data_IF_599149883031
#
_entry.id   IF_599149883031
#
_cell.length_a   1.000
_cell.length_b   1.000
_cell.length_c   1.000
_cell.angle_alpha   90.00
_cell.angle_beta   90.00
_cell.angle_gamma   90.00
#
_symmetry.space_group_name_H-M   'P 1'
#
loop_
_entity.id
_entity.type
_entity.pdbx_description
1 polymer ?
#
# COMPACT_ATOMS: atom_id res chain seq x y z
N UNK A 1 -36.22 19.72 2.08
CA UNK A 1 -35.76 20.87 2.84
C UNK A 1 -35.54 20.51 4.03
N UNK A 2 -34.08 20.98 4.41
CA UNK A 2 -33.32 21.10 6.14
C UNK A 2 -32.08 20.17 5.68
N UNK A 3 -31.07 20.18 5.31
CA UNK A 3 -29.25 20.39 5.52
C UNK A 3 -29.94 20.52 6.86
N UNK A 4 -28.72 19.29 7.48
CA UNK A 4 -27.83 19.32 8.77
C UNK A 4 -26.34 19.24 8.62
N UNK A 5 -25.52 20.36 8.34
CA UNK A 5 -24.59 20.54 8.20
C UNK A 5 -23.86 20.49 9.91
N UNK A 6 -23.32 19.28 9.76
CA UNK A 6 -22.39 19.19 11.22
C UNK A 6 -20.87 20.06 10.79
N UNK A 7 -21.07 21.40 11.25
CA UNK A 7 -19.65 22.10 11.27
C UNK A 7 -18.88 20.73 12.85
N UNK A 8 -18.07 20.19 12.14
CA UNK A 8 -16.59 19.50 13.24
C UNK A 8 -15.51 21.00 13.11
N UNK A 9 -16.15 21.77 14.61
CA UNK A 9 -15.02 23.31 14.72
C UNK A 9 -14.75 22.24 15.76
N UNK A 10 -12.82 22.65 14.95
CA UNK A 10 -11.54 21.88 16.09
C UNK A 10 -11.60 22.69 16.96
N UNK A 11 -11.58 22.21 17.98
CA UNK A 11 -11.09 22.78 19.35
C UNK A 11 -9.64 23.17 19.52
N UNK A 12 -9.26 24.31 18.54
CA UNK A 12 -8.04 24.73 19.19
C UNK A 12 -7.90 24.92 20.25
N UNK A 13 -7.74 24.49 21.47
CA UNK A 13 -7.54 24.83 22.99
C UNK A 13 -6.22 25.71 22.43
N UNK A 14 -6.41 26.89 22.89
CA UNK A 14 -5.15 28.08 22.83
C UNK A 14 -5.16 27.98 24.25
N UNK A 15 -3.76 27.20 24.47
CA UNK A 15 -3.28 27.29 25.71
C UNK A 15 -2.37 28.67 25.67
N UNK A 16 -3.16 29.90 25.70
CA UNK A 16 -1.91 30.97 25.26
C UNK A 16 -1.16 31.13 26.15
N UNK A 17 -0.10 30.13 26.32
CA UNK A 17 1.10 30.46 26.73
C UNK A 17 2.07 31.59 25.47
N UNK A 18 2.68 32.69 26.42
CA UNK A 18 3.45 33.80 25.76
C UNK A 18 5.28 33.30 25.58
N UNK A 19 4.84 32.41 24.79
CA UNK A 19 6.37 32.04 24.20
C UNK A 19 6.90 32.61 23.30
N UNK A 20 7.97 33.18 23.89
CA UNK A 20 9.17 33.90 22.89
C UNK A 20 8.98 33.47 21.32
N UNK A 21 8.79 34.12 20.01
CA UNK A 21 8.98 33.22 18.85
C UNK A 21 10.38 32.27 18.86
N UNK A 22 11.22 32.38 19.75
CA UNK A 22 12.48 31.53 19.65
C UNK A 22 11.99 30.25 20.54
N UNK A 23 11.34 30.34 21.18
CA UNK A 23 10.85 29.19 22.31
C UNK A 23 9.62 28.38 21.40
N UNK A 24 8.83 28.97 20.57
CA UNK A 24 8.22 28.09 19.53
C UNK A 24 9.42 27.24 18.64
N UNK A 25 10.10 28.36 17.84
CA UNK A 25 10.74 27.72 16.96
C UNK A 25 12.00 26.50 17.39
N UNK A 26 11.83 26.17 18.89
CA UNK A 26 12.72 25.38 19.38
C UNK A 26 11.82 24.25 19.80
N UNK A 27 10.49 24.54 19.68
CA UNK A 27 9.59 23.04 20.29
C UNK A 27 8.80 22.64 18.51
N UNK A 28 8.83 23.18 18.03
CA UNK A 28 8.75 23.48 15.82
C UNK A 28 9.70 22.90 15.16
N UNK A 29 9.63 21.44 14.80
CA UNK A 29 10.51 21.25 13.49
C UNK A 29 9.52 21.42 11.88
N UNK A 30 10.02 21.57 10.97
CA UNK A 30 9.23 21.65 10.22
C UNK A 30 10.42 20.89 9.50
N UNK A 31 10.25 19.91 8.21
CA UNK A 31 10.04 19.39 7.65
C UNK A 31 9.80 18.75 6.03
N UNK A 32 10.66 17.54 5.02
CA UNK A 32 9.63 17.91 3.70
C UNK A 32 9.93 17.04 3.05
N UNK A 33 9.49 16.48 1.72
CA UNK A 33 10.41 15.45 0.73
C UNK A 33 9.34 15.52 -0.56
N UNK A 34 9.85 15.51 -1.32
CA UNK A 34 9.13 15.26 -2.33
C UNK A 34 10.11 14.55 -3.46
N UNK A 35 9.25 13.86 -4.73
CA UNK A 35 9.60 13.22 -6.08
C UNK A 35 9.24 14.61 -7.22
N UNK A 36 9.65 14.45 -8.11
CA UNK A 36 9.05 14.95 -9.90
C UNK A 36 10.10 13.43 -10.48
N UNK A 37 8.72 12.89 -11.09
CA UNK A 37 9.01 12.19 -11.88
C UNK A 37 8.70 11.91 -12.71
N UNK A 38 9.33 11.15 -14.12
CA UNK A 38 8.63 11.23 -15.47
C UNK A 38 8.67 9.31 -15.93
N UNK A 39 7.69 8.79 -16.19
CA UNK A 39 7.45 7.44 -17.07
C UNK A 39 6.90 7.38 -18.01
N UNK A 40 7.55 6.53 -18.55
CA UNK A 40 7.32 6.09 -19.92
C UNK A 40 7.02 5.00 -19.92
N UNK A 41 6.07 4.13 -20.59
CA UNK A 41 5.78 2.75 -20.96
C UNK A 41 5.63 2.49 -22.22
N UNK A 42 6.54 1.03 -22.94
CA UNK A 42 6.56 0.47 -24.05
C UNK A 42 5.11 0.13 -24.80
N UNK A 43 4.58 0.36 -24.25
CA UNK A 43 2.75 -0.07 -24.72
C UNK A 43 1.71 0.80 -24.79
N UNK A 44 0.65 0.94 -25.58
CA UNK A 44 -0.67 1.35 -24.82
C UNK A 44 -1.74 0.66 -24.66
N UNK A 45 -1.43 -0.65 -24.73
CA UNK A 45 -2.38 -1.68 -24.35
C UNK A 45 -2.26 -1.49 -22.84
N UNK A 46 -1.91 -1.31 -22.10
CA UNK A 46 -1.93 -1.72 -20.50
C UNK A 46 -1.20 -0.21 -20.09
N UNK A 47 -1.79 0.59 -18.86
CA UNK A 47 -1.28 1.47 -18.21
C UNK A 47 -0.66 1.14 -17.09
N UNK A 48 0.35 1.20 -16.91
CA UNK A 48 1.42 1.06 -16.01
C UNK A 48 1.47 2.00 -14.47
N UNK A 49 1.36 1.60 -13.49
CA UNK A 49 0.71 2.42 -12.14
C UNK A 49 1.86 1.92 -11.15
N UNK A 50 1.81 2.74 -9.99
CA UNK A 50 2.59 2.45 -9.24
C UNK A 50 2.06 1.58 -7.87
N UNK A 51 0.63 1.81 -7.98
CA UNK A 51 -0.27 1.04 -6.96
C UNK A 51 -1.57 1.12 -7.52
N UNK A 52 -2.54 0.18 -7.00
CA UNK A 52 -3.34 0.03 -6.45
C UNK A 52 -4.55 1.12 -6.89
N UNK A 53 -3.93 1.81 -6.17
CA UNK A 53 -5.05 3.13 -5.79
C UNK A 53 -5.09 4.15 -7.05
N UNK A 54 -4.21 3.74 -8.36
CA UNK A 54 -3.98 5.08 -9.15
C UNK A 54 -4.97 4.67 -10.27
N UNK A 55 -5.74 5.29 -10.66
CA UNK A 55 -6.56 5.44 -11.90
C UNK A 55 -6.20 4.99 -13.37
N UNK A 56 -5.55 5.67 -13.49
CA UNK A 56 -4.73 5.88 -14.89
C UNK A 56 -3.23 5.47 -14.95
N UNK A 57 -2.66 5.02 -15.82
CA UNK A 57 -1.25 4.19 -15.84
C UNK A 57 -0.68 5.27 -16.89
N UNK A 58 0.75 5.15 -16.67
CA UNK A 58 1.68 5.50 -18.16
C UNK A 58 1.88 4.64 -19.71
N UNK A 59 1.64 5.17 -20.40
CA UNK A 59 1.56 4.37 -21.75
C UNK A 59 2.66 4.95 -22.29
N UNK A 60 2.36 4.93 -23.76
CA UNK A 60 3.45 5.25 -24.77
C UNK A 60 3.82 6.88 -24.91
N UNK A 61 3.33 7.48 -23.75
CA UNK A 61 3.23 9.30 -23.58
C UNK A 61 3.77 8.97 -22.25
N UNK A 62 4.66 9.51 -22.12
CA UNK A 62 5.28 10.13 -21.28
C UNK A 62 4.61 10.67 -19.83
N UNK A 63 4.45 10.28 -18.91
CA UNK A 63 3.58 10.66 -17.69
C UNK A 63 4.42 10.92 -16.21
N UNK A 64 4.18 12.16 -16.01
CA UNK A 64 5.22 12.94 -14.86
C UNK A 64 3.90 12.47 -13.26
N UNK A 65 2.71 11.96 -13.30
CA UNK A 65 1.95 11.91 -12.43
C UNK A 65 2.31 10.63 -11.55
N UNK A 66 2.66 9.34 -12.24
CA UNK A 66 2.84 8.25 -11.64
C UNK A 66 3.82 8.33 -10.31
N UNK A 67 4.85 9.35 -9.99
CA UNK A 67 5.42 8.92 -9.47
C UNK A 67 6.07 9.95 -8.66
N UNK A 68 5.39 10.97 -9.14
CA UNK A 68 5.41 12.74 -8.60
C UNK A 68 4.80 12.75 -7.46
N UNK A 69 5.29 13.20 -6.23
CA UNK A 69 4.75 14.02 -4.78
C UNK A 69 5.39 14.86 -4.18
N UNK A 70 4.71 15.39 -2.96
CA UNK A 70 5.11 15.84 -2.08
C UNK A 70 4.82 16.14 -0.66
N UNK A 71 5.43 15.81 0.28
CA UNK A 71 5.05 15.77 1.64
C UNK A 71 5.75 17.04 2.56
N UNK A 72 5.06 17.28 3.46
CA UNK A 72 5.26 18.07 4.28
C UNK A 72 5.17 17.55 5.51
N UNK A 73 6.04 17.57 6.73
CA UNK A 73 5.59 17.51 7.99
C UNK A 73 6.12 18.40 9.11
N UNK A 74 5.40 18.08 9.84
CA UNK A 74 5.50 19.15 11.27
C UNK A 74 5.46 18.70 12.78
N UNK A 75 6.98 18.31 13.79
CA UNK A 75 6.75 17.71 14.54
C UNK A 75 6.78 19.02 15.89
N UNK A 76 6.06 18.95 16.70
CA UNK A 76 5.61 19.09 17.81
C UNK A 76 6.57 18.84 18.98
N UNK A 77 7.40 19.36 19.91
CA UNK A 77 7.81 18.92 21.24
C UNK A 77 6.86 19.22 22.37
N UNK A 78 6.11 18.52 22.73
CA UNK A 78 5.14 19.12 23.90
C UNK A 78 5.40 18.81 25.22
N UNK A 79 6.53 18.22 25.62
CA UNK A 79 7.02 17.63 26.97
C UNK A 79 8.09 17.12 26.14
N UNK A 80 8.75 16.79 27.65
CA UNK A 80 10.53 15.63 27.74
C UNK A 80 10.09 14.27 27.07
N UNK A 81 8.48 13.76 27.24
CA UNK A 81 8.23 12.52 26.81
C UNK A 81 7.21 12.41 25.38
N UNK A 82 6.48 13.73 25.16
CA UNK A 82 5.42 13.82 24.84
C UNK A 82 5.13 14.76 22.84
N UNK A 83 5.12 14.34 22.07
CA UNK A 83 5.75 14.42 20.66
C UNK A 83 4.27 14.89 20.15
N UNK A 84 3.64 15.68 19.40
CA UNK A 84 2.74 15.66 18.21
C UNK A 84 3.53 15.75 17.01
N UNK A 85 2.50 14.82 15.71
CA UNK A 85 3.45 15.01 14.45
C UNK A 85 2.46 15.20 13.59
N UNK A 86 2.44 15.95 12.49
CA UNK A 86 1.55 15.89 11.31
C UNK A 86 2.19 15.71 10.02
N UNK A 87 1.59 14.98 9.22
CA UNK A 87 2.63 14.58 7.80
C UNK A 87 0.94 15.21 7.16
N UNK A 88 1.49 15.68 5.65
CA UNK A 88 0.79 15.93 4.45
C UNK A 88 1.18 15.66 3.26
N UNK A 89 0.91 14.80 2.46
CA UNK A 89 1.50 14.23 1.60
C UNK A 89 0.11 14.41 0.36
N UNK A 90 0.70 15.21 -0.90
CA UNK A 90 -0.09 15.43 -2.28
C UNK A 90 0.67 14.15 -3.26
N UNK A 91 0.23 13.67 -3.71
CA UNK A 91 0.25 12.49 -4.84
C UNK A 91 -0.70 12.08 -5.91
N UNK A 92 -1.21 11.84 -7.11
CA UNK A 92 -1.78 11.14 -7.76
C UNK A 92 -2.84 10.24 -7.52
N UNK A 93 -3.79 10.57 -6.73
CA UNK A 93 -4.81 9.67 -5.94
C UNK A 93 -5.77 9.08 -7.04
N UNK A 94 -6.97 8.25 -6.50
CA UNK A 94 -7.30 7.48 -7.02
C UNK A 94 -8.72 8.37 -7.69
N UNK A 95 -9.06 9.46 -7.56
CA UNK A 95 -9.78 10.44 -8.18
C UNK A 95 -9.13 11.48 -9.00
N UNK A 96 -7.68 10.63 -9.65
CA UNK A 96 -7.03 11.79 -10.70
C UNK A 96 -6.26 12.79 -10.58
N UNK A 97 -6.83 13.05 -9.03
CA UNK A 97 -5.65 14.55 -8.65
C UNK A 97 -4.68 14.00 -7.63
N UNK A 98 -3.79 15.74 -7.85
CA UNK A 98 -2.89 15.47 -6.53
C UNK A 98 -3.58 16.16 -5.10
N UNK A 99 -4.84 16.03 -4.99
CA UNK A 99 -5.37 16.55 -3.75
C UNK A 99 -4.37 16.21 -2.63
N UNK A 100 -4.15 17.01 -1.52
CA UNK A 100 -3.12 16.66 -0.31
C UNK A 100 -3.94 16.29 0.70
N UNK A 101 -3.65 15.10 1.69
CA UNK A 101 -3.87 14.39 2.32
C UNK A 101 -2.83 13.95 3.73
N UNK A 102 -3.76 14.21 5.00
CA UNK A 102 -3.10 13.94 6.26
C UNK A 102 -2.45 12.29 6.17
N UNK A 103 -1.25 11.92 6.01
CA UNK A 103 -0.81 10.80 6.31
C UNK A 103 -0.67 10.64 7.49
N UNK A 104 0.11 11.42 8.12
CA UNK A 104 0.04 11.15 9.86
C UNK A 104 -0.26 12.13 10.53
N UNK A 105 -1.18 11.96 12.12
CA UNK A 105 -1.85 13.15 12.51
C UNK A 105 -1.69 12.57 14.24
N UNK A 106 -0.75 12.46 14.94
CA UNK A 106 -0.41 11.44 15.76
C UNK A 106 0.00 11.90 17.07
N UNK A 107 -0.21 11.36 18.49
CA UNK A 107 0.47 12.14 19.41
C UNK A 107 1.21 10.97 19.88
N UNK A 108 2.45 10.84 20.40
CA UNK A 108 3.34 10.09 20.61
C UNK A 108 4.01 10.36 22.04
N UNK A 109 3.92 9.42 22.98
CA UNK A 109 4.13 9.55 24.08
C UNK A 109 5.14 8.45 24.71
N UNK A 110 6.64 8.88 25.03
CA UNK A 110 8.13 8.21 25.43
C UNK A 110 8.32 7.97 26.75
N UNK A 111 7.49 7.48 27.74
CA UNK A 111 7.96 7.38 29.46
C UNK A 111 9.24 6.78 29.44
N UNK A 112 9.81 6.07 29.10
CA UNK A 112 11.48 5.48 29.34
C UNK A 112 11.68 5.34 27.10
N UNK A 113 12.70 5.73 27.30
CA UNK A 113 13.64 5.40 26.15
C UNK A 113 13.18 4.17 24.70
N UNK A 114 12.83 3.02 26.02
CA UNK A 114 13.07 2.02 25.31
C UNK A 114 11.29 1.72 24.96
N UNK A 115 10.13 2.38 24.94
CA UNK A 115 9.04 2.37 25.49
C UNK A 115 8.52 3.56 24.47
N UNK A 116 7.51 2.93 23.27
CA UNK A 116 7.08 4.79 22.67
C UNK A 116 5.64 3.91 22.34
N UNK A 117 4.86 5.09 22.63
CA UNK A 117 2.99 4.74 22.53
C UNK A 117 2.79 5.32 21.62
N UNK A 118 1.82 5.58 20.60
CA UNK A 118 1.66 6.49 19.22
C UNK A 118 -0.24 6.26 18.89
N UNK A 119 -1.23 7.55 19.26
CA UNK A 119 -1.96 7.20 18.94
C UNK A 119 -2.75 8.66 18.59
N UNK A 120 -3.83 8.27 17.17
CA UNK A 120 -4.29 9.41 16.07
C UNK A 120 -4.04 8.71 14.64
N UNK A 121 -3.76 9.14 13.50
CA UNK A 121 -3.13 8.81 12.50
C UNK A 121 -2.25 8.26 12.05
N UNK A 122 -2.04 6.88 11.87
CA UNK A 122 -0.88 6.33 11.66
C UNK A 122 -0.42 5.74 10.46
N UNK A 123 0.99 5.77 10.08
CA UNK A 123 1.20 4.43 9.25
C UNK A 123 0.76 3.24 9.60
N UNK A 124 0.66 2.29 8.86
CA UNK A 124 0.91 0.36 8.59
C UNK A 124 1.30 0.22 8.15
N UNK A 125 2.44 -0.23 9.12
CA UNK A 125 3.85 -1.00 8.51
C UNK A 125 3.94 -2.33 8.62
N UNK A 126 2.90 -3.00 7.66
CA UNK A 126 2.97 -4.37 7.44
C UNK A 126 4.20 -5.01 6.78
N UNK A 127 4.68 -4.14 5.98
CA UNK A 127 6.48 -4.07 5.46
C UNK A 127 6.85 -3.65 5.85
N UNK A 128 8.56 -4.20 5.23
CA UNK A 128 9.77 -3.17 5.26
C UNK A 128 9.23 -1.98 4.51
N UNK A 129 9.98 -0.87 4.77
CA UNK A 129 9.89 0.57 4.28
C UNK A 129 8.55 1.10 3.98
N UNK A 130 7.40 0.60 4.81
CA UNK A 130 6.03 1.06 4.77
C UNK A 130 6.13 2.15 5.29
N UNK A 131 6.55 2.96 6.31
CA UNK A 131 6.29 3.98 7.18
C UNK A 131 7.08 5.05 6.28
N UNK A 132 8.11 4.75 5.42
CA UNK A 132 9.04 5.64 4.33
C UNK A 132 8.46 5.58 2.60
N UNK A 133 8.24 4.97 2.39
CA UNK A 133 7.24 4.34 0.80
C UNK A 133 7.27 5.59 -0.24
N UNK A 134 6.60 6.87 0.77
CA UNK A 134 6.35 7.90 0.02
C UNK A 134 7.66 8.80 0.13
N UNK A 135 8.91 8.55 0.33
CA UNK A 135 9.83 9.27 0.80
C UNK A 135 10.99 8.63 -0.22
N UNK A 136 10.67 9.38 -1.41
CA UNK A 136 12.09 8.77 -2.86
C UNK A 136 13.14 8.40 -2.18
N UNK A 137 13.42 9.60 -1.82
CA UNK A 137 14.89 9.71 -1.16
C UNK A 137 15.49 8.57 0.01
N UNK A 138 14.60 7.88 0.24
CA UNK A 138 14.79 6.85 1.40
C UNK A 138 15.14 5.71 0.95
N UNK A 139 15.36 5.11 -0.29
CA UNK A 139 15.28 4.05 -0.71
C UNK A 139 16.40 4.54 -2.51
N UNK A 140 16.81 2.95 -2.66
CA UNK A 140 17.67 3.02 -3.75
C UNK A 140 16.81 3.05 -5.08
N UNK A 141 15.54 2.33 -5.13
CA UNK A 141 14.96 2.30 -6.57
C UNK A 141 14.43 3.76 -6.90
N UNK A 142 13.69 3.68 -8.18
CA UNK A 142 12.59 5.17 -8.78
C UNK A 142 11.65 5.26 -7.92
N UNK A 143 11.10 3.93 -7.30
CA UNK A 143 10.23 3.44 -6.65
C UNK A 143 10.09 1.61 -6.23
N UNK A 144 9.04 1.65 -4.83
CA UNK A 144 9.49 0.38 -4.28
C UNK A 144 8.83 -0.44 -5.52
N UNK A 145 9.05 -1.85 -5.45
CA UNK A 145 8.71 -2.91 -6.66
C UNK A 145 6.95 -2.92 -6.45
N UNK A 146 6.60 -2.78 -7.74
CA UNK A 146 5.13 -2.50 -7.74
C UNK A 146 4.57 -3.87 -7.42
N UNK A 147 5.40 -5.29 -7.53
CA UNK A 147 4.49 -6.62 -7.55
C UNK A 147 4.64 -6.87 -5.86
N UNK A 148 4.89 -5.85 -5.20
CA UNK A 148 5.19 -5.98 -3.40
C UNK A 148 4.10 -4.95 -2.66
N UNK A 149 4.70 -3.68 -2.89
CA UNK A 149 4.65 -2.71 -2.54
C UNK A 149 2.91 -1.85 -3.56
N UNK A 150 2.06 -2.36 -4.25
CA UNK A 150 1.63 -1.85 -5.14
C UNK A 150 0.22 -3.09 -4.97
N UNK A 151 0.01 -3.58 -4.78
CA UNK A 151 -0.85 -4.90 -4.38
C UNK A 151 -1.87 -4.38 -3.15
N UNK A 152 -1.59 -3.42 -2.30
CA UNK A 152 -2.45 -3.33 -1.00
C UNK A 152 -1.50 -1.83 -0.96
N UNK A 153 -2.75 -1.18 -1.27
CA UNK A 153 -2.53 0.72 -1.17
C UNK A 153 -2.91 0.86 -0.03
N UNK A 154 -3.36 0.15 1.02
CA UNK A 154 -3.58 0.26 2.45
C UNK A 154 -2.40 0.89 2.77
N UNK A 155 -2.33 2.44 3.50
CA UNK A 155 -0.89 2.77 3.70
C UNK A 155 -1.30 3.60 5.11
N UNK A 156 -2.90 3.73 5.92
CA UNK A 156 -2.86 4.48 6.90
C UNK A 156 -4.25 3.92 7.65
N UNK A 157 -3.93 4.38 8.80
CA UNK A 157 -5.09 4.15 10.04
C UNK A 157 -4.85 5.18 11.40
N UNK A 158 -6.20 5.26 11.59
CA UNK A 158 -6.82 5.60 12.77
C UNK A 158 -6.72 4.73 13.97
N UNK A 159 -6.18 4.97 14.94
CA UNK A 159 -5.26 3.45 15.74
C UNK A 159 -4.85 4.02 16.60
N UNK A 160 -3.84 3.07 17.39
CA UNK A 160 -3.30 2.97 18.26
C UNK A 160 -1.32 2.21 18.37
N UNK A 161 -0.70 2.49 17.95
CA UNK A 161 0.83 1.42 19.00
C UNK A 161 1.45 1.69 19.48
N UNK A 162 2.26 0.65 19.86
CA UNK A 162 3.14 0.50 21.04
C UNK A 162 4.38 -0.27 20.28
N UNK A 163 5.38 0.49 20.16
CA UNK A 163 6.98 -0.01 20.29
C UNK A 163 8.17 -0.12 21.34
N UNK A 164 8.55 -1.46 21.40
CA UNK A 164 9.78 -1.27 22.06
C UNK A 164 10.77 -1.76 21.42
N UNK A 165 11.84 -0.99 22.26
CA UNK A 165 13.03 -1.22 21.31
C UNK A 165 14.40 -1.34 22.67
N UNK A 166 14.49 -2.66 22.58
CA UNK A 166 15.61 -3.25 23.76
C UNK A 166 16.87 -3.65 22.95
N UNK A 167 17.94 -3.30 23.91
CA UNK A 167 19.75 -3.72 23.71
C UNK A 167 20.10 -5.36 23.96
N UNK A 168 20.15 -6.12 23.27
CA UNK A 168 20.55 -7.16 23.30
C UNK A 168 22.15 -7.29 23.74
N UNK A 169 22.53 -6.51 23.30
CA UNK A 169 24.51 -6.44 23.99
C UNK A 169 24.89 -6.51 22.12
N UNK A 170 26.25 -5.95 22.81
CA UNK A 170 27.27 -5.65 21.01
C UNK A 170 26.25 -4.40 20.77
N UNK A 171 26.24 -4.59 19.20
CA UNK A 171 25.62 -3.74 18.25
C UNK A 171 24.23 -4.03 17.56
N UNK A 172 23.46 -4.87 19.03
CA UNK A 172 22.42 -5.57 18.62
C UNK A 172 21.24 -5.29 19.00
N UNK A 173 19.95 -4.96 18.41
CA UNK A 173 18.75 -4.64 18.78
C UNK A 173 17.79 -5.10 18.49
N UNK A 174 16.56 -4.98 19.25
CA UNK A 174 15.86 -5.96 18.90
C UNK A 174 14.50 -4.66 19.70
N UNK A 175 13.67 -4.47 18.07
CA UNK A 175 12.32 -3.78 18.14
C UNK A 175 11.53 -4.88 18.60
N UNK A 176 10.10 -4.66 19.12
CA UNK A 176 8.77 -5.22 18.60
C UNK A 176 7.85 -4.03 18.62
N UNK A 177 7.14 -4.37 17.78
CA UNK A 177 5.80 -2.73 17.29
C UNK A 177 4.46 -4.09 17.39
N UNK A 178 3.56 -3.36 18.32
CA UNK A 178 2.06 -3.99 17.99
C UNK A 178 1.01 -2.76 17.65
N UNK A 179 0.41 -3.03 16.80
CA UNK A 179 -0.50 -1.77 16.25
C UNK A 179 -2.19 -2.44 16.26
N UNK A 180 -3.21 -1.23 16.71
CA UNK A 180 -4.63 -1.69 16.20
C UNK A 180 -5.37 -0.82 16.24
N UNK A 181 -5.75 -0.22 14.60
CA UNK A 181 -6.58 0.57 14.50
C UNK A 181 -7.98 0.51 13.01
N UNK A 182 -8.14 1.30 12.43
CA UNK A 182 -9.60 1.83 11.47
C UNK A 182 -8.89 2.00 10.50
N UNK A 183 -8.91 1.36 9.20
CA UNK A 183 -8.40 2.04 8.11
C UNK A 183 -9.40 3.36 7.53
N UNK A 184 -8.23 4.46 6.81
CA UNK A 184 -8.68 5.44 6.58
C UNK A 184 -8.53 6.30 5.29
N UNK A 185 -10.20 6.52 4.79
CA UNK A 185 -10.32 7.12 3.32
C UNK A 185 -9.49 6.35 2.50
N UNK A 186 -9.46 5.12 2.46
CA UNK A 186 -8.54 4.11 1.39
C UNK A 186 -10.02 4.03 -0.04
N UNK A 187 -9.86 4.20 -1.16
CA UNK A 187 -10.99 3.42 -2.19
C UNK A 187 -9.84 3.07 -3.52
N UNK A 188 -10.06 1.82 -3.50
CA UNK A 188 -9.01 0.87 -4.57
C UNK A 188 -10.25 1.33 -6.01
N UNK A 189 -9.81 2.03 -6.73
CA UNK A 189 -10.40 1.95 -8.33
C UNK A 189 -10.50 0.64 -8.79
N UNK A 190 -11.74 0.44 -8.86
CA UNK A 190 -12.32 -1.09 -9.78
C UNK A 190 -12.58 -0.81 -11.41
N UNK A 191 -11.58 -1.12 -11.89
CA UNK A 191 -12.24 -1.56 -13.35
C UNK A 191 -13.51 -1.87 -13.98
N UNK A 192 -14.34 -1.10 -14.59
CA UNK A 192 -16.29 -0.99 -15.05
C UNK A 192 -16.50 -1.34 -13.53
N UNK A 193 -16.18 -0.92 -12.30
CA UNK A 193 -17.02 -1.61 -11.09
C UNK A 193 -17.03 0.43 -10.21
N UNK A 194 -18.16 0.63 -9.45
CA UNK A 194 -17.84 1.76 -8.10
C UNK A 194 -16.11 1.17 -7.62
N UNK A 195 -16.02 2.36 -7.29
CA UNK A 195 -14.22 1.82 -6.18
C UNK A 195 -14.46 1.20 -4.94
N UNK A 196 -13.87 0.41 -4.26
CA UNK A 196 -13.59 -0.46 -2.79
C UNK A 196 -13.71 0.45 -2.05
N UNK A 197 -14.49 1.19 -1.26
CA UNK A 197 -14.79 1.55 0.16
C UNK A 197 -14.07 1.07 1.18
N UNK A 198 -12.98 0.87 1.75
CA UNK A 198 -12.06 0.62 2.63
C UNK A 198 -12.21 1.38 3.96
N UNK A 199 -13.07 2.72 3.85
CA UNK A 199 -12.71 3.57 4.85
C UNK A 199 -13.26 2.61 6.36
N UNK A 200 -13.01 2.84 7.29
CA UNK A 200 -13.64 1.66 8.45
C UNK A 200 -13.16 0.36 9.01
N UNK A 201 -12.75 -0.15 8.16
CA UNK A 201 -12.07 -1.86 7.96
C UNK A 201 -11.28 -1.80 9.04
N UNK A 202 -11.14 -2.88 9.74
CA UNK A 202 -9.94 -3.31 10.98
C UNK A 202 -8.67 -3.40 10.27
N UNK A 203 -7.97 -2.90 11.07
CA UNK A 203 -6.51 -3.52 11.08
C UNK A 203 -5.84 -3.37 12.01
N UNK A 204 -5.20 -4.81 12.70
CA UNK A 204 -4.36 -5.03 13.55
C UNK A 204 -3.14 -5.70 13.29
N UNK A 205 -1.54 -5.69 14.08
CA UNK A 205 -0.77 -6.45 13.94
C UNK A 205 0.44 -6.21 14.71
N UNK A 206 1.64 -6.70 14.25
CA UNK A 206 2.99 -7.41 14.72
C UNK A 206 3.58 -7.33 14.21
N UNK A 207 5.03 -6.68 14.68
CA UNK A 207 6.14 -6.16 13.81
C UNK A 207 7.25 -7.06 15.40
N UNK A 208 8.10 -7.79 14.34
CA UNK A 208 9.61 -7.86 15.21
C UNK A 208 10.72 -7.68 14.52
N UNK A 209 11.86 -6.55 14.39
CA UNK A 209 12.80 -6.73 14.16
C UNK A 209 14.15 -6.72 14.70
N UNK A 210 15.41 -7.23 14.25
CA UNK A 210 16.02 -7.05 15.05
C UNK A 210 17.56 -7.02 13.84
N UNK A 211 18.34 -5.81 14.49
CA UNK A 211 19.64 -4.94 13.79
C UNK A 211 20.59 -5.38 14.20
N UNK A 212 21.75 -5.85 13.72
CA UNK A 212 23.08 -6.46 13.96
C UNK A 212 24.07 -6.23 13.20
N UNK A 213 24.96 -5.36 13.46
CA UNK A 213 25.86 -4.53 12.52
C UNK A 213 25.08 -4.18 11.62
N UNK A 214 25.88 -4.83 9.99
CA UNK A 214 25.52 -4.60 8.67
C UNK A 214 23.87 -4.77 8.83
N UNK A 215 23.43 -5.87 9.27
CA UNK A 215 22.49 -6.53 8.95
C UNK A 215 20.95 -6.20 9.69
N UNK A 216 20.07 -5.97 8.81
CA UNK A 216 18.50 -5.77 9.81
C UNK A 216 17.08 -6.87 8.93
N UNK A 217 17.30 -7.79 10.15
CA UNK A 217 15.76 -8.61 9.82
C UNK A 217 14.81 -8.25 10.47
N UNK A 218 13.49 -8.38 9.59
CA UNK A 218 12.37 -7.78 9.91
C UNK A 218 11.03 -8.63 9.60
N UNK A 219 10.89 -9.26 10.86
CA UNK A 219 9.12 -10.53 10.36
C UNK A 219 8.07 -9.37 10.64
N UNK A 220 6.95 -9.24 10.26
CA UNK A 220 5.50 -8.93 10.43
C UNK A 220 4.31 -9.58 9.81
N UNK A 221 2.72 -9.44 10.82
CA UNK A 221 1.91 -9.93 11.04
C UNK A 221 1.13 -8.90 10.94
N UNK A 222 0.10 -8.86 9.92
CA UNK A 222 -1.22 -8.11 10.26
C UNK A 222 -2.64 -8.75 9.50
N UNK A 223 -3.84 -8.66 9.98
CA UNK A 223 -4.41 -9.06 10.06
C UNK A 223 -5.64 -7.87 9.27
N UNK A 224 -6.12 -7.68 8.60
CA UNK A 224 -7.29 -7.19 7.92
C UNK A 224 -8.82 -7.99 8.20
N UNK A 225 -9.68 -6.79 8.65
CA UNK A 225 -10.99 -7.04 8.51
C UNK A 225 -11.72 -6.22 7.58
N UNK A 226 -12.38 -7.18 6.75
CA UNK A 226 -13.57 -6.09 5.82
C UNK A 226 -14.62 -5.91 6.81
N UNK A 227 -15.53 -4.98 6.85
CA UNK A 227 -16.77 -4.48 7.70
C UNK A 227 -18.11 -4.01 6.67
N UNK A 228 -17.60 -3.91 5.42
CA UNK A 228 -18.32 -3.35 4.19
C UNK A 228 -18.36 -4.40 3.33
N UNK A 229 -19.58 -4.30 2.46
CA UNK A 229 -19.33 -4.92 1.16
C UNK A 229 -19.38 -4.17 -0.30
N UNK A 230 -18.84 -4.58 -1.55
CA UNK A 230 -18.99 -3.99 -2.73
C UNK A 230 -20.37 -3.57 -2.81
N UNK A 231 -20.23 -1.98 -3.39
CA UNK A 231 -21.30 -1.15 -3.76
C UNK A 231 -21.83 -1.76 -4.88
N UNK A 232 -23.45 -1.76 -4.82
CA UNK A 232 -23.97 -1.99 -6.02
C UNK A 232 -23.35 -1.96 -7.61
N UNK A 233 -23.86 -2.85 -8.41
CA UNK A 233 -23.91 -3.77 -8.64
C UNK A 233 -23.60 -5.33 -7.77
N UNK A 234 -22.22 -5.44 -7.92
CA UNK A 234 -21.58 -6.42 -7.00
C UNK A 234 -21.87 -7.10 -5.49
N UNK A 235 -22.85 -5.73 -4.65
CA UNK A 235 -23.63 -6.38 -3.59
C UNK A 235 -24.84 -7.05 -3.93
N UNK A 236 -25.15 -7.05 -5.22
CA UNK A 236 -26.72 -7.69 -5.87
C UNK A 236 -26.39 -9.29 -6.12
N UNK A 237 -25.14 -9.57 -6.41
CA UNK A 237 -24.34 -11.03 -6.93
C UNK A 237 -24.70 -11.47 -5.46
N UNK A 238 -24.34 -11.13 -4.35
CA UNK A 238 -24.38 -12.13 -2.54
C UNK A 238 -25.70 -12.02 -2.90
N UNK A 239 -27.13 -11.15 -2.85
CA UNK A 239 -28.39 -11.02 -2.66
C UNK A 239 -28.76 -11.96 -3.56
N UNK A 240 -28.47 -12.26 -4.48
CA UNK A 240 -28.94 -13.02 -5.99
C UNK A 240 -28.76 -14.53 -5.58
N UNK A 241 -27.46 -14.62 -5.37
CA UNK A 241 -26.99 -16.24 -4.87
C UNK A 241 -27.99 -16.47 -4.21
N UNK A 242 -28.46 -15.79 -2.55
CA UNK A 242 -28.83 -16.07 -1.61
C UNK A 242 -30.40 -16.44 -2.08
N UNK A 243 -30.68 -15.28 -3.12
CA UNK A 243 -32.02 -15.80 -3.63
C UNK A 243 -32.32 -17.02 -4.54
N UNK A 244 -32.04 -17.30 -5.11
CA UNK A 244 -31.35 -18.64 -5.98
C UNK A 244 -30.97 -20.01 -5.07
N UNK A 245 -30.37 -20.00 -3.85
CA UNK A 245 -30.15 -20.60 -3.00
C UNK A 245 -31.62 -21.04 -2.41
N UNK A 246 -32.40 -20.44 -1.94
CA UNK A 246 -33.10 -20.41 -1.00
C UNK A 246 -34.80 -20.80 -1.91
N UNK A 247 -34.94 -20.25 -3.68
CA UNK A 247 -35.54 -21.34 -4.84
C UNK A 247 -35.29 -22.51 -4.88
N UNK A 248 -33.81 -22.72 -5.02
CA UNK A 248 -33.98 -23.94 -5.33
C UNK A 248 -33.44 -25.20 -4.12
N UNK A 249 -33.25 -24.44 -3.22
CA UNK A 249 -33.27 -25.79 -1.62
C UNK A 249 -31.52 -25.72 -1.62
N UNK A 250 -30.58 -24.91 -2.40
CA UNK A 250 -29.54 -25.29 -2.78
C UNK A 250 -28.44 -24.15 -1.70
N UNK A 251 -28.16 -25.40 -0.61
CA UNK A 251 -27.21 -24.20 0.33
C UNK A 251 -25.83 -24.06 0.07
N UNK A 252 -25.41 -24.73 -0.94
CA UNK A 252 -24.24 -24.68 -1.53
C UNK A 252 -24.08 -23.36 -2.15
N UNK A 253 -25.19 -22.69 -2.59
CA UNK A 253 -25.38 -21.11 -3.26
C UNK A 253 -25.15 -20.02 -2.30
N UNK A 254 -25.42 -20.22 -0.85
CA UNK A 254 -24.86 -19.78 0.29
C UNK A 254 -23.96 -19.23 0.84
N UNK A 255 -23.42 -20.85 0.37
CA UNK A 255 -21.79 -20.66 0.66
C UNK A 255 -21.18 -19.84 -0.32
N UNK A 256 -21.30 -19.48 -1.42
CA UNK A 256 -20.70 -19.03 -2.92
C UNK A 256 -21.09 -17.52 -2.34
N UNK A 257 -22.55 -17.08 -2.01
CA UNK A 257 -22.62 -15.40 -1.68
C UNK A 257 -21.88 -15.25 -0.92
N UNK A 258 -21.65 -16.22 0.71
CA UNK A 258 -20.74 -15.70 1.97
C UNK A 258 -19.54 -15.41 1.19
N UNK A 259 -18.95 -16.39 -0.04
CA UNK A 259 -17.53 -16.30 -0.16
C UNK A 259 -17.01 -15.07 -1.32
N UNK A 260 -18.26 -14.83 -1.98
CA UNK A 260 -18.07 -13.63 -3.10
C UNK A 260 -18.40 -12.15 -2.32
N UNK A 261 -18.81 -12.11 -1.25
CA UNK A 261 -19.26 -10.54 -0.31
C UNK A 261 -17.98 -10.10 0.52
N UNK A 262 -17.32 -9.71 0.12
CA UNK A 262 -16.29 -9.05 1.20
C UNK A 262 -16.59 -8.22 2.59
N UNK A 263 -17.55 -8.46 2.77
CA UNK A 263 -18.29 -7.89 4.30
C UNK A 263 -18.25 -9.21 5.21
N UNK A 264 -17.21 -9.08 6.37
CA UNK A 264 -16.61 -9.99 7.37
C UNK A 264 -15.59 -10.87 6.88
N UNK A 265 -14.89 -10.84 5.47
CA UNK A 265 -14.10 -11.30 5.47
C UNK A 265 -12.77 -11.18 5.79
N UNK A 266 -11.61 -11.68 6.21
CA UNK A 266 -9.99 -11.25 6.97
C UNK A 266 -9.14 -11.50 5.63
N UNK A 267 -8.76 -10.58 5.47
CA UNK A 267 -7.27 -10.87 5.01
C UNK A 267 -5.65 -10.87 5.68
N UNK A 268 -5.10 -12.13 5.85
CA UNK A 268 -4.04 -11.92 6.34
C UNK A 268 -2.47 -11.61 5.76
N UNK A 269 -1.94 -10.82 6.43
CA UNK A 269 -0.53 -10.87 5.88
C UNK A 269 0.48 -10.74 6.69
N UNK A 270 1.33 -11.85 5.82
CA UNK A 270 2.67 -12.53 6.93
C UNK A 270 3.74 -11.67 5.63
N UNK A 271 5.03 -11.14 6.48
CA UNK A 271 6.06 -10.34 6.18
C UNK A 271 7.31 -11.33 6.21
N UNK A 272 8.59 -11.31 5.24
CA UNK A 272 9.78 -11.66 5.83
C UNK A 272 10.55 -10.63 5.72
N UNK A 273 11.44 -9.85 5.62
CA UNK A 273 12.82 -8.87 5.02
C UNK A 273 14.00 -8.79 5.22
N UNK A 274 14.99 -9.03 4.78
CA UNK A 274 16.71 -8.82 5.52
C UNK A 274 16.69 -7.56 4.46
N UNK A 275 17.77 -6.62 4.75
CA UNK A 275 18.62 -5.74 4.87
C UNK A 275 20.29 -5.94 4.83
N UNK A 276 20.54 -5.48 3.81
CA UNK A 276 22.50 -6.08 4.30
C UNK A 276 23.01 -4.46 3.97
N UNK A 277 24.11 -3.57 4.77
CA UNK A 277 24.38 -2.35 4.39
C UNK A 277 25.75 -1.98 4.85
N UNK A 278 27.10 -2.28 4.12
CA UNK A 278 28.18 -2.40 4.92
C UNK A 278 29.10 -1.69 3.64
N UNK A 279 29.80 -0.78 3.70
CA UNK A 279 30.77 -0.07 2.96
C UNK A 279 29.86 0.40 1.73
N UNK A 280 30.53 -0.24 0.39
CA UNK A 280 29.69 0.43 -0.86
C UNK A 280 28.48 -0.72 -0.78
N UNK A 281 28.16 -1.80 -0.38
CA UNK A 281 27.16 -2.50 -0.97
C UNK A 281 26.00 -2.80 -0.01
N UNK A 282 25.01 -2.75 -0.67
CA UNK A 282 23.62 -2.23 -0.36
C UNK A 282 22.93 -3.71 -0.89
N UNK A 283 22.51 -4.19 -0.01
CA UNK A 283 21.17 -5.69 -0.19
C UNK A 283 20.05 -5.64 -0.01
N UNK A 284 18.69 -5.89 -0.09
CA UNK A 284 17.32 -5.68 0.22
C UNK A 284 16.71 -6.69 -0.47
N UNK A 285 16.15 -7.64 0.22
CA UNK A 285 15.68 -9.06 0.00
C UNK A 285 13.87 -8.91 1.03
N UNK A 286 12.83 -9.20 0.28
CA UNK A 286 11.33 -9.48 0.57
C UNK A 286 10.53 -10.53 0.14
N UNK A 287 9.79 -11.31 1.12
CA UNK A 287 9.03 -12.17 0.84
C UNK A 287 7.56 -11.95 1.46
N UNK A 288 6.58 -11.89 0.89
CA UNK A 288 5.17 -11.77 1.74
C UNK A 288 4.50 -12.99 0.90
N UNK A 289 3.24 -13.13 1.57
CA UNK A 289 2.23 -13.56 1.59
C UNK A 289 1.08 -13.21 2.25
N UNK A 290 -0.12 -12.99 1.43
CA UNK A 290 -1.29 -12.68 1.00
C UNK A 290 -2.39 -13.48 1.14
N UNK A 291 -2.92 -14.05 2.53
CA UNK A 291 -3.89 -15.24 2.17
C UNK A 291 -5.32 -14.55 2.80
N UNK A 292 -6.64 -14.64 2.11
CA UNK A 292 -7.66 -14.08 2.17
C UNK A 292 -9.18 -15.44 2.04
N UNK A 293 -10.12 -15.15 3.16
CA UNK A 293 -10.97 -16.26 3.26
C UNK A 293 -11.94 -15.80 2.33
N UNK A 294 -11.83 -15.09 1.47
CA UNK A 294 -12.94 -14.84 0.46
C UNK A 294 -12.62 -14.56 -1.12
N UNK A 295 -13.59 -15.21 -2.06
CA UNK A 295 -13.11 -15.64 -3.47
C UNK A 295 -12.86 -14.49 -4.74
N UNK A 296 -13.51 -12.60 -3.62
CA UNK A 296 -13.30 -11.56 -4.58
C UNK A 296 -11.51 -11.15 -4.65
N UNK A 297 -11.00 -12.25 -3.99
CA UNK A 297 -9.48 -11.96 -4.02
C UNK A 297 -8.42 -12.72 -3.91
N UNK A 298 -7.58 -13.19 -4.85
CA UNK A 298 -6.83 -14.29 -4.80
C UNK A 298 -5.41 -14.37 -3.91
N UNK A 299 -5.71 -15.33 -3.08
CA UNK A 299 -3.95 -15.28 -2.41
C UNK A 299 -3.10 -15.10 -3.28
N UNK A 300 -2.08 -14.25 -2.75
CA UNK A 300 -0.77 -14.09 -3.43
C UNK A 300 0.91 -14.36 -2.80
N UNK A 301 1.69 -14.90 -3.41
CA UNK A 301 3.36 -14.79 -2.85
C UNK A 301 3.68 -13.50 -3.48
N UNK A 302 4.08 -12.71 -2.95
CA UNK A 302 5.20 -11.45 -3.63
C UNK A 302 6.54 -11.79 -2.73
N UNK A 303 7.46 -10.73 -4.00
CA UNK A 303 9.04 -10.81 -3.05
C UNK A 303 9.49 -9.78 -3.84
N UNK A 304 11.15 -9.74 -3.51
CA UNK A 304 11.99 -8.68 -4.48
C UNK A 304 13.31 -8.91 -3.91
N UNK A 305 14.40 -9.14 -4.60
CA UNK A 305 15.67 -9.11 -4.32
C UNK A 305 16.46 -7.88 -4.84
N UNK A 306 16.87 -6.69 -4.00
CA UNK A 306 17.64 -5.85 -4.92
C UNK A 306 19.16 -5.69 -4.33
N UNK A 307 20.24 -5.67 -5.21
CA UNK A 307 21.65 -5.35 -4.77
C UNK A 307 21.81 -4.20 -5.46
N UNK A 308 22.73 -3.37 -4.61
CA UNK A 308 23.67 -1.95 -5.23
C UNK A 308 24.94 -1.90 -4.70
N UNK A 309 25.56 -0.91 -5.53
CA UNK A 309 27.29 -0.96 -5.58
C UNK A 309 27.75 0.49 -5.65
N UNK A 310 27.80 1.44 -4.49
CA UNK A 310 28.35 2.70 -4.57
C UNK A 310 29.63 2.91 -5.05
N UNK A 311 29.66 3.68 -5.92
CA UNK A 311 30.87 4.03 -6.64
C UNK A 311 30.73 5.64 -6.86
N UNK A 312 31.62 6.48 -5.83
CA UNK A 312 31.30 7.63 -5.15
C UNK A 312 30.14 8.03 -5.47
N UNK A 313 29.72 8.82 -6.10
CA UNK A 313 27.93 9.82 -5.92
C UNK A 313 26.96 8.69 -6.57
N UNK A 314 27.63 7.70 -7.36
CA UNK A 314 26.36 6.90 -8.27
C UNK A 314 26.63 5.53 -7.50
N UNK A 315 24.99 5.00 -7.72
CA UNK A 315 24.68 3.80 -7.04
C UNK A 315 23.97 2.85 -8.35
N UNK A 316 25.02 2.11 -9.25
CA UNK A 316 24.14 1.24 -9.92
C UNK A 316 23.25 0.15 -9.28
N UNK A 317 22.12 -0.29 -9.42
CA UNK A 317 21.43 -1.49 -8.88
C UNK A 317 20.52 -2.24 -10.02
N UNK A 318 20.40 -3.26 -9.27
CA UNK A 318 19.81 -4.03 -9.86
C UNK A 318 18.65 -4.81 -9.24
N UNK A 319 17.12 -5.25 -9.77
CA UNK A 319 16.21 -5.48 -8.88
C UNK A 319 15.42 -6.33 -9.93
N UNK A 320 14.97 -7.55 -9.14
CA UNK A 320 13.90 -8.55 -9.62
C UNK A 320 12.95 -8.28 -8.31
N UNK A 321 11.76 -8.29 -8.80
CA UNK A 321 10.31 -8.59 -8.45
C UNK A 321 9.56 -9.44 -8.87
N UNK A 322 8.21 -10.13 -8.51
CA UNK A 322 7.82 -11.16 -8.30
C UNK A 322 6.58 -11.32 -8.26
N UNK A 323 5.11 -11.04 -8.46
CA UNK A 323 3.89 -11.71 -7.69
C UNK A 323 3.37 -12.63 -8.28
N UNK A 324 2.85 -13.90 -7.60
CA UNK A 324 2.23 -15.16 -8.08
C UNK A 324 0.75 -15.06 -7.08
N UNK A 325 -0.40 -14.64 -8.10
CA UNK A 325 -1.85 -15.20 -7.51
C UNK A 325 -2.37 -15.80 -8.17
N UNK A 326 -3.10 -16.42 -6.64
CA UNK A 326 -3.69 -17.86 -7.35
C UNK A 326 -5.37 -17.90 -6.34
N UNK A 327 -6.33 -18.14 -7.55
CA UNK A 327 -7.73 -18.40 -6.68
C UNK A 327 -7.51 -19.62 -6.15
N UNK A 328 -8.38 -19.36 -4.75
CA UNK A 328 -8.18 -20.68 -3.96
C UNK A 328 -9.72 -20.88 -3.93
N UNK A 329 -9.66 -21.97 -5.65
CA UNK A 329 -10.92 -22.91 -5.58
C UNK A 329 -11.83 -22.38 -6.48
N UNK A 330 -12.79 -22.82 -7.12
CA UNK A 330 -14.20 -22.47 -8.31
C UNK A 330 -15.24 -22.37 -7.66
N UNK A 331 -15.63 -21.22 -7.42
CA UNK A 331 -16.91 -21.18 -6.38
C UNK A 331 -18.20 -22.40 -6.99
N UNK A 332 -18.75 -22.42 -5.65
CA UNK A 332 -19.80 -23.68 -5.99
C UNK A 332 -21.06 -22.49 -6.84
N UNK A 333 -21.04 -23.33 -7.79
CA UNK A 333 -22.60 -22.92 -8.59
C UNK A 333 -23.57 -23.53 -8.93
N UNK A 334 -23.64 -24.88 -8.67
CA UNK A 334 -24.71 -26.17 -8.64
C UNK A 334 -25.22 -26.42 -10.14
N UNK A 335 -26.47 -26.37 -10.12
CA UNK A 335 -27.28 -26.41 -11.01
C UNK A 335 -27.49 -24.93 -12.17
N UNK A 336 -27.23 -23.53 -11.39
CA UNK A 336 -27.32 -22.37 -12.43
C UNK A 336 -26.78 -22.40 -13.68
N UNK A 337 -25.83 -22.81 -14.15
CA UNK A 337 -25.41 -23.03 -15.85
C UNK A 337 -26.08 -23.60 -16.31
N UNK A 338 -27.20 -24.51 -16.14
CA UNK A 338 -28.03 -25.50 -16.45
C UNK A 338 -29.73 -24.90 -16.36
N UNK A 339 -29.83 -23.85 -15.66
CA UNK A 339 -30.70 -23.28 -15.67
C UNK A 339 -31.66 -22.32 -17.24
N UNK A 340 -32.62 -22.57 -17.66
CA UNK A 340 -32.83 -21.72 -18.47
C UNK A 340 -33.77 -20.17 -17.82
N UNK A 341 -32.89 -19.45 -16.75
CA UNK A 341 -33.13 -18.68 -16.16
C UNK A 341 -32.14 -16.91 -16.30
N UNK A 342 -32.52 -16.09 -17.23
CA UNK A 342 -31.89 -15.14 -16.98
C UNK A 342 -30.93 -14.55 -15.87
N UNK A 343 -31.60 -14.56 -14.64
CA UNK A 343 -31.04 -14.24 -13.70
C UNK A 343 -30.08 -15.36 -13.09
N UNK A 344 -30.48 -16.34 -13.47
CA UNK A 344 -28.95 -17.42 -13.05
C UNK A 344 -27.92 -17.12 -14.08
N UNK A 345 -28.31 -17.13 -15.68
CA UNK A 345 -27.00 -16.54 -16.45
C UNK A 345 -26.43 -15.79 -15.93
N UNK A 346 -26.75 -14.57 -15.52
CA UNK A 346 -26.03 -13.01 -14.97
C UNK A 346 -25.57 -13.22 -14.12
N UNK A 347 -25.99 -13.91 -12.67
CA UNK A 347 -25.22 -14.70 -11.87
C UNK A 347 -23.76 -15.78 -12.12
N UNK A 348 -23.82 -16.90 -12.93
CA UNK A 348 -22.88 -17.24 -13.53
C UNK A 348 -21.94 -16.30 -14.43
N UNK A 349 -22.24 -15.12 -14.66
CA UNK A 349 -21.72 -14.64 -15.75
C UNK A 349 -20.56 -13.79 -14.96
N UNK A 350 -21.58 -13.13 -13.75
CA UNK A 350 -21.02 -12.22 -12.72
C UNK A 350 -19.46 -12.63 -11.97
N UNK A 351 -19.80 -13.90 -11.50
CA UNK A 351 -19.30 -15.31 -10.51
C UNK A 351 -18.05 -14.94 -11.90
N UNK A 352 -18.37 -15.68 -13.00
CA UNK A 352 -16.99 -15.78 -13.85
C UNK A 352 -16.05 -14.70 -13.64
N UNK A 353 -16.62 -13.14 -13.93
CA UNK A 353 -16.11 -11.92 -14.15
C UNK A 353 -15.57 -11.51 -12.67
N UNK A 354 -15.73 -12.17 -11.81
CA UNK A 354 -14.94 -11.74 -10.41
C UNK A 354 -14.24 -12.51 -10.18
N UNK A 355 -13.66 -13.72 -10.68
CA UNK A 355 -13.19 -15.21 -10.55
C UNK A 355 -11.90 -14.42 -11.54
N UNK A 356 -12.31 -14.44 -12.68
CA UNK A 356 -11.25 -14.43 -13.92
C UNK A 356 -10.38 -12.79 -13.69
N UNK A 357 -10.47 -12.21 -12.64
CA UNK A 357 -9.50 -11.15 -12.96
C UNK A 357 -8.53 -11.18 -12.05
N UNK A 358 -8.62 -12.31 -11.19
CA UNK A 358 -7.99 -12.39 -9.92
C UNK A 358 -6.66 -13.94 -9.41
N UNK A 359 -5.95 -13.97 -11.54
CA UNK A 359 -5.07 -14.50 -11.17
C UNK A 359 -4.02 -14.12 -12.16
N UNK A 360 -3.69 -13.02 -11.28
CA UNK A 360 -2.56 -12.19 -12.01
C UNK A 360 -0.90 -12.85 -11.24
N UNK A 361 -0.29 -12.89 -12.16
CA UNK A 361 1.02 -12.75 -12.31
C UNK A 361 1.81 -12.13 -13.18
N UNK A 362 2.95 -11.59 -12.30
CA UNK A 362 3.67 -10.47 -12.66
C UNK A 362 5.11 -10.50 -11.91
N UNK A 363 6.16 -10.77 -13.21
CA UNK A 363 7.91 -10.70 -13.30
C UNK A 363 8.32 -9.07 -13.75
N UNK A 364 9.11 -8.87 -12.48
CA UNK A 364 9.75 -7.20 -13.39
C UNK A 364 11.49 -7.92 -13.23
N UNK A 365 12.11 -7.45 -14.03
CA UNK A 365 13.81 -7.47 -13.61
C UNK A 365 14.61 -5.80 -14.35
N UNK A 366 14.63 -5.28 -12.97
CA UNK A 366 15.17 -3.91 -13.33
C UNK A 366 17.00 -3.63 -13.30
N UNK A 367 17.13 -2.72 -14.39
CA UNK A 367 18.44 -2.23 -14.07
C UNK A 367 18.66 -0.22 -13.72
N UNK A 368 18.98 0.01 -12.38
CA UNK A 368 18.89 1.21 -12.36
C UNK A 368 20.44 1.94 -11.69
N UNK A 369 20.44 3.52 -11.75
CA UNK A 369 21.22 4.31 -11.27
C UNK A 369 20.37 4.94 -10.38
N UNK A 370 21.36 5.42 -9.74
CA UNK A 370 20.76 6.70 -8.35
C UNK A 370 22.12 7.28 -8.11
N UNK A 371 22.38 8.61 -8.09
CA UNK A 371 23.10 9.50 -7.98
C UNK A 371 22.81 10.82 -7.53
N UNK A 372 23.54 10.50 -6.24
CA UNK A 372 23.56 11.38 -5.47
C UNK A 372 24.30 13.08 -5.74
N UNK A 373 23.25 13.91 -5.93
CA UNK A 373 23.88 15.05 -6.79
C UNK A 373 23.95 16.00 -5.49
N UNK A 374 23.87 16.11 -5.18
CA UNK A 374 23.70 16.86 -3.34
C UNK A 374 23.25 16.42 -2.72
N UNK A 375 24.12 16.96 -1.29
CA UNK A 375 22.85 17.06 -0.14
C UNK A 375 21.67 16.71 -0.25
N UNK A 376 21.06 15.91 0.64
CA UNK A 376 19.33 15.56 0.56
C UNK A 376 18.41 15.70 -1.32
N UNK A 377 19.72 16.13 -2.29
CA UNK A 377 18.69 15.68 -3.66
C UNK A 377 19.87 14.44 -3.90
N UNK A 378 18.69 13.88 -4.88
CA UNK A 378 19.39 12.39 -5.40
C UNK A 378 18.28 12.48 -7.03
N UNK A 379 18.89 12.09 -8.21
CA UNK A 379 18.50 11.39 -9.00
C UNK A 379 18.67 10.40 -9.16
N UNK A 380 17.21 9.55 -10.01
CA UNK A 380 17.35 8.33 -10.49
C UNK A 380 17.27 7.96 -11.70
N UNK A 381 17.54 6.67 -11.89
CA UNK A 381 16.82 6.38 -13.83
C UNK A 381 17.12 4.84 -13.47
N UNK A 382 15.71 4.77 -14.06
CA UNK A 382 15.33 2.69 -13.97
C UNK A 382 14.61 2.51 -15.00
N UNK A 383 15.20 1.30 -15.75
CA UNK A 383 14.06 0.58 -17.14
C UNK A 383 13.80 -0.71 -15.96
N UNK A 384 13.13 -1.23 -16.19
CA UNK A 384 11.96 -2.37 -15.79
C UNK A 384 11.52 -3.28 -16.94
N UNK A 385 11.90 -4.61 -17.45
CA UNK A 385 11.40 -5.35 -18.20
C UNK A 385 10.33 -6.00 -17.20
N UNK A 386 8.63 -6.07 -18.18
CA UNK A 386 8.10 -6.32 -17.01
C UNK A 386 7.46 -7.70 -17.94
N UNK A 387 7.08 -8.52 -17.46
CA UNK A 387 6.07 -10.08 -17.91
C UNK A 387 5.11 -10.15 -16.65
N UNK A 388 3.52 -9.49 -17.28
CA UNK A 388 2.77 -9.91 -16.98
C UNK A 388 1.96 -10.98 -17.84
N UNK A 389 0.97 -12.23 -16.86
CA UNK A 389 -0.56 -12.73 -17.33
C UNK A 389 -1.43 -12.30 -16.89
N UNK A 390 -2.31 -12.39 -17.45
CA UNK A 390 -3.79 -11.98 -17.38
C UNK A 390 -4.14 -10.35 -16.84
N UNK A 391 -3.06 -9.36 -17.47
CA UNK A 391 -3.06 -7.88 -16.91
C UNK A 391 -1.99 -7.70 -15.85
N UNK A 392 -1.93 -8.57 -14.53
CA UNK A 392 -0.85 -8.30 -14.08
C UNK A 392 -1.06 -7.06 -13.10
N UNK A 393 -0.26 -6.33 -12.51
CA UNK A 393 -0.44 -5.05 -11.82
C UNK A 393 -0.25 -3.51 -12.49
N UNK A 394 -0.97 -4.05 -13.65
CA UNK A 394 -1.03 -2.72 -14.91
C UNK A 394 -2.97 -2.61 -14.88
N UNK A 395 -2.97 -1.28 -15.08
CA UNK A 395 -4.13 -0.64 -14.85
C UNK A 395 -4.70 -0.95 -16.77
N UNK A 396 -6.39 -0.87 -16.84
CA UNK A 396 -6.90 -1.11 -18.35
C UNK A 396 -6.42 -1.70 -19.20
N UNK A 397 -5.74 -2.78 -18.72
CA UNK A 397 -5.45 -3.69 -19.69
C UNK A 397 -6.01 -4.67 -21.19
N UNK A 398 -5.45 -4.16 -21.86
CA UNK A 398 -6.70 -4.46 -23.49
C UNK A 398 -6.62 -6.34 -23.47
N UNK A 399 -7.53 -7.11 -23.89
CA UNK A 399 -7.14 -8.28 -23.75
C UNK A 399 -6.62 -8.98 -24.98
N UNK A 400 -5.72 -8.23 -26.19
CA UNK A 400 -4.86 -8.81 -26.83
C UNK A 400 -3.88 -8.57 -26.41
N UNK A 401 -3.22 -7.75 -25.43
CA UNK A 401 -2.23 -7.78 -24.95
C UNK A 401 -1.34 -8.90 -24.50
N UNK A 402 -0.07 -8.67 -24.85
CA UNK A 402 1.16 -10.35 -24.32
C UNK A 402 1.47 -9.97 -23.74
N UNK A 403 1.35 -9.40 -22.80
CA UNK A 403 1.77 -9.10 -20.87
C UNK A 403 3.44 -8.63 -20.75
N UNK A 404 3.95 -8.41 -22.12
CA UNK A 404 5.25 -7.64 -22.11
C UNK A 404 5.28 -6.16 -22.35
N UNK A 405 6.09 -5.71 -21.05
CA UNK A 405 6.33 -4.08 -21.09
C UNK A 405 7.48 -3.52 -20.68
N UNK A 406 8.23 -2.90 -21.09
CA UNK A 406 9.49 -2.29 -20.67
C UNK A 406 9.31 -0.53 -20.03
N UNK A 407 9.52 -0.44 -19.29
CA UNK A 407 9.04 1.21 -18.36
C UNK A 407 10.29 1.85 -18.14
N UNK A 408 10.51 3.06 -18.95
CA UNK A 408 11.32 3.99 -18.58
C UNK A 408 10.77 4.53 -17.55
N UNK A 409 12.18 4.91 -16.47
CA UNK A 409 11.31 5.60 -15.38
C UNK A 409 12.93 6.69 -14.99
N UNK A 410 12.86 8.30 -14.40
CA UNK A 410 13.23 9.21 -14.29
C UNK A 410 12.75 9.49 -13.36
N UNK A 411 13.84 9.95 -11.65
CA UNK A 411 13.23 11.14 -10.68
C UNK A 411 14.22 11.98 -10.75
N UNK A 412 13.54 13.17 -9.36
CA UNK A 412 14.76 13.92 -8.81
C UNK A 412 13.88 13.83 -7.22
N UNK A 413 14.35 13.34 -6.31
CA UNK A 413 14.07 13.25 -5.24
C UNK A 413 14.81 14.00 -4.13
N UNK A 414 13.87 14.79 -3.56
CA UNK A 414 14.88 15.83 -2.49
C UNK A 414 13.96 15.76 -0.75
N UNK A 415 14.87 15.86 -0.35
CA UNK A 415 13.92 15.71 1.43
C UNK A 415 14.72 17.18 1.77
N UNK A 416 14.37 17.96 3.05
CA UNK A 416 14.47 19.39 3.86
C UNK A 416 14.00 19.74 4.96
#
# INVERSE_FOLDING_TARGET
MRFGAWLLTPLILALAWPASAEELEKKLKFSGFGTVGLVWNSTDQAGFVRDASQPEGATRTPDGRIDSRLGLQMDATLSSTLQGTLQVVSKYNYDGTFRPEFSWAFLGWTPVPEIQARAGRLGIEAFMNADSRDVGYSYLWVRPPVEVFGLIPITRMNGVDLTGTFSLGGQTTLRLKGFYGAIVSEQVPVSGYPNLDLSGDRVGGGIAEVQSGAWRGRMAYARFQFRKGFAPPVSELSTDLENLAALLGDPGLNQTATAVDPNGGVLQWYSAGLTYEEGPLQGQAMLNHLGIDRIFMPSSWTGFLSLGYRVGHATPYALWSRIDSRQQGLPYLGALPFLPNPLAAQVVADVALLTAVNEDTQSTAALGLRWDWRANVDCKFQVDRIRAQNGGMFNNSQPDWNGRATVVSATIDFVF
#
